data_IF_400529557420
#
_entry.id   IF_400529557420
#
_cell.length_a   1.000
_cell.length_b   1.000
_cell.length_c   1.000
_cell.angle_alpha   90.00
_cell.angle_beta   90.00
_cell.angle_gamma   90.00
#
_symmetry.space_group_name_H-M   'P 1'
#
loop_
_entity.id
_entity.type
_entity.pdbx_description
1 polymer ?
#
# COMPACT_ATOMS: atom_id res chain seq x y z
N UNK A 1 17.41 -13.99 0.19
CA UNK A 1 18.57 -14.63 1.83
C UNK A 1 19.14 -13.11 2.43
N UNK A 2 19.57 -12.09 2.04
CA UNK A 2 20.04 -11.02 2.51
C UNK A 2 19.18 -10.40 3.32
N UNK A 3 18.18 -9.82 2.71
CA UNK A 3 16.99 -9.80 3.89
C UNK A 3 16.97 -10.58 5.26
N UNK A 4 16.84 -11.77 5.01
CA UNK A 4 16.66 -12.37 6.62
C UNK A 4 17.61 -12.26 7.34
N UNK A 5 18.77 -12.18 6.44
CA UNK A 5 19.85 -11.78 7.45
C UNK A 5 20.12 -11.24 8.55
N UNK A 6 20.02 -9.53 7.37
CA UNK A 6 19.23 -8.64 8.09
C UNK A 6 18.82 -8.70 9.49
N UNK A 7 17.33 -9.36 8.88
CA UNK A 7 16.29 -9.53 10.18
C UNK A 7 16.65 -9.98 11.13
N UNK A 8 17.58 -11.16 10.48
CA UNK A 8 18.21 -11.37 12.29
C UNK A 8 18.86 -10.81 12.85
N UNK A 9 19.49 -9.96 12.52
CA UNK A 9 20.93 -9.49 13.33
C UNK A 9 19.98 -7.97 13.77
N UNK A 10 19.52 -7.13 13.80
CA UNK A 10 18.70 -6.55 14.00
C UNK A 10 17.81 -6.28 15.21
N UNK A 11 17.68 -5.09 16.15
CA UNK A 11 16.75 -5.68 17.25
C UNK A 11 15.20 -4.17 16.82
N UNK A 12 15.31 -4.35 15.49
CA UNK A 12 13.69 -3.63 15.04
C UNK A 12 13.25 -4.33 14.18
N UNK A 13 11.75 -4.28 14.08
CA UNK A 13 10.76 -5.16 13.18
C UNK A 13 11.20 -4.74 12.23
N UNK A 14 11.37 -5.07 11.05
CA UNK A 14 11.06 -5.11 9.35
C UNK A 14 10.31 -4.95 8.62
N UNK A 15 10.00 -3.62 8.19
CA UNK A 15 8.94 -3.67 6.78
C UNK A 15 8.88 -3.54 5.79
N UNK A 16 8.64 -4.35 5.00
CA UNK A 16 8.92 -4.70 3.23
C UNK A 16 7.74 -5.27 2.48
N UNK A 17 7.81 -5.22 1.02
CA UNK A 17 6.88 -5.63 0.31
C UNK A 17 6.44 -5.07 -0.60
N UNK A 18 6.43 -3.42 -0.77
CA UNK A 18 5.67 -2.83 -1.28
C UNK A 18 5.93 -2.74 -3.22
N UNK A 19 6.93 -3.05 -3.26
CA UNK A 19 7.51 -3.72 -4.62
C UNK A 19 7.16 -5.00 -5.31
N UNK A 20 6.65 -5.52 -4.44
CA UNK A 20 6.42 -7.39 -4.42
C UNK A 20 4.89 -6.90 -5.29
N UNK A 21 4.63 -7.82 -6.90
CA UNK A 21 3.68 -7.66 -7.48
C UNK A 21 3.03 -9.33 -7.35
N UNK A 22 3.59 -10.37 -6.69
CA UNK A 22 3.54 -11.55 -7.14
C UNK A 22 3.62 -12.41 -5.63
N UNK A 23 2.31 -13.13 -5.19
CA UNK A 23 1.98 -13.63 -3.72
C UNK A 23 3.22 -14.78 -3.60
N UNK A 24 3.84 -15.34 -4.99
CA UNK A 24 5.37 -16.09 -4.01
C UNK A 24 6.41 -15.29 -3.92
N UNK A 25 6.89 -14.21 -4.25
CA UNK A 25 7.38 -13.56 -3.05
C UNK A 25 7.38 -13.23 -2.01
N UNK A 26 5.98 -12.79 -1.74
CA UNK A 26 5.43 -12.71 -0.27
C UNK A 26 6.02 -14.01 0.54
N UNK A 27 5.44 -15.02 0.04
CA UNK A 27 5.84 -16.85 -0.01
C UNK A 27 7.16 -16.41 1.04
N UNK A 28 8.34 -16.35 -0.10
CA UNK A 28 9.59 -16.43 0.03
C UNK A 28 10.17 -15.57 1.07
N UNK A 29 9.35 -14.22 1.22
CA UNK A 29 9.69 -13.35 2.12
C UNK A 29 9.80 -13.95 3.48
N UNK A 30 7.69 -14.24 3.68
CA UNK A 30 7.63 -14.46 4.68
C UNK A 30 8.52 -15.87 5.33
N UNK A 31 8.09 -16.87 4.71
CA UNK A 31 9.13 -18.36 4.83
C UNK A 31 10.44 -17.93 4.93
N UNK A 32 11.17 -16.99 4.84
CA UNK A 32 12.37 -17.20 5.38
C UNK A 32 12.51 -15.90 6.52
N UNK A 33 11.36 -15.65 7.65
CA UNK A 33 11.25 -15.25 8.12
C UNK A 33 11.97 -13.09 8.07
N UNK A 34 12.11 -12.99 7.05
CA UNK A 34 12.53 -11.87 6.44
C UNK A 34 12.11 -10.25 6.84
N UNK A 35 10.90 -10.32 7.69
CA UNK A 35 10.05 -9.32 7.33
C UNK A 35 9.19 -9.64 8.73
N UNK A 36 8.38 -8.55 10.03
CA UNK A 36 7.51 -9.02 10.97
C UNK A 36 6.37 -8.27 10.29
N UNK A 37 6.72 -7.18 9.36
CA UNK A 37 5.50 -6.70 8.75
C UNK A 37 5.26 -6.76 6.88
N UNK A 38 3.87 -7.38 6.43
CA UNK A 38 4.62 -7.07 4.78
C UNK A 38 3.88 -5.61 4.30
N UNK A 39 3.83 -5.41 3.51
CA UNK A 39 3.34 -4.05 2.83
C UNK A 39 2.72 -4.39 1.51
N UNK A 40 2.06 -4.92 1.01
CA UNK A 40 1.47 -4.88 -0.24
C UNK A 40 0.70 -3.47 -0.39
N UNK A 41 0.77 -3.79 -1.77
CA UNK A 41 0.24 -2.11 -2.37
C UNK A 41 -0.52 -2.73 -3.50
N UNK A 42 -2.62 -2.38 -2.75
CA UNK A 42 -3.23 -3.16 -3.22
C UNK A 42 -3.39 -2.38 -5.22
N UNK A 43 -2.92 -1.78 -5.47
CA UNK A 43 -2.63 -1.29 -6.94
C UNK A 43 -2.22 -2.55 -7.35
N UNK A 44 -0.78 -2.46 -7.29
CA UNK A 44 0.70 -3.28 -7.62
C UNK A 44 0.19 -4.65 -7.55
N UNK A 45 -0.25 -5.05 -6.76
CA UNK A 45 -0.20 -7.00 -6.51
C UNK A 45 -1.93 -7.32 -7.82
N UNK A 46 -2.22 -6.50 -7.75
CA UNK A 46 -3.60 -6.74 -9.32
C UNK A 46 -4.96 -6.85 -8.23
N UNK A 47 -5.50 -5.72 -7.09
CA UNK A 47 -6.30 -5.47 -6.28
C UNK A 47 -6.63 -5.89 -5.41
N UNK A 48 -7.95 -5.70 -4.78
CA UNK A 48 -8.42 -6.11 -3.47
C UNK A 48 -8.39 -8.05 -3.10
N UNK A 49 -8.74 -8.62 -4.15
CA UNK A 49 -8.46 -10.07 -4.01
C UNK A 49 -6.78 -10.67 -4.06
N UNK A 50 -6.31 -9.99 -4.84
CA UNK A 50 -4.56 -10.82 -4.75
C UNK A 50 -4.11 -9.93 -3.07
N UNK A 51 -4.47 -8.90 -2.56
CA UNK A 51 -3.97 -8.45 -1.24
C UNK A 51 -5.09 -9.16 -0.38
N UNK A 52 -5.87 -9.50 -0.65
CA UNK A 52 -6.23 -10.55 0.57
C UNK A 52 -5.84 -12.07 0.94
N UNK A 53 -5.55 -12.23 -0.39
CA UNK A 53 -4.35 -13.87 -0.61
C UNK A 53 -3.48 -13.94 0.13
N UNK A 54 -2.80 -12.33 0.20
CA UNK A 54 -1.69 -11.72 0.48
C UNK A 54 -1.85 -11.96 2.24
N UNK A 55 -2.75 -10.98 2.35
CA UNK A 55 -2.91 -10.94 3.82
C UNK A 55 -3.27 -12.44 4.93
N UNK A 56 -3.69 -13.13 3.96
CA UNK A 56 -4.19 -14.13 4.88
C UNK A 56 -3.42 -15.59 4.86
N UNK A 57 -2.07 -15.79 3.85
CA UNK A 57 -0.77 -15.87 3.61
C UNK A 57 -0.16 -15.50 4.89
N UNK A 58 0.19 -13.86 5.19
CA UNK A 58 0.95 -13.40 6.01
C UNK A 58 0.43 -13.62 7.74
N UNK A 59 -0.69 -14.03 7.82
CA UNK A 59 -1.89 -14.68 8.95
C UNK A 59 -1.18 -16.04 9.33
N UNK A 60 -0.50 -16.90 8.32
CA UNK A 60 -0.34 -17.53 8.36
C UNK A 60 1.28 -18.11 9.04
N UNK A 61 1.46 -16.73 8.70
CA UNK A 61 3.22 -16.69 9.04
C UNK A 61 3.20 -15.96 10.12
N UNK A 62 2.61 -15.76 10.68
CA UNK A 62 2.15 -15.07 11.96
C UNK A 62 2.80 -13.29 12.06
N UNK A 63 3.09 -12.91 10.18
CA UNK A 63 3.15 -11.62 9.90
C UNK A 63 2.24 -10.92 10.16
N UNK A 64 2.48 -9.23 10.82
CA UNK A 64 1.40 -8.41 10.29
C UNK A 64 1.24 -7.57 8.91
N UNK A 65 0.30 -7.13 8.41
CA UNK A 65 0.29 -6.23 7.58
C UNK A 65 0.06 -4.73 7.93
N UNK A 66 0.79 -4.15 6.67
CA UNK A 66 0.79 -2.40 6.17
C UNK A 66 0.73 -2.23 5.56
N UNK A 67 -0.58 -2.08 4.64
CA UNK A 67 -0.90 -1.60 3.46
C UNK A 67 -0.40 -0.80 2.55
N UNK A 68 0.52 -0.69 1.95
CA UNK A 68 1.46 0.14 0.93
C UNK A 68 0.47 1.06 0.43
N UNK A 69 0.73 2.36 0.63
CA UNK A 69 -0.41 3.66 0.42
C UNK A 69 0.04 5.10 -0.12
N UNK A 70 0.80 5.21 -1.38
CA UNK A 70 1.27 6.41 -1.17
C UNK A 70 0.42 7.13 -2.39
N UNK A 71 -0.77 6.55 -2.68
CA UNK A 71 -1.41 7.07 -3.73
C UNK A 71 -2.64 7.61 -3.21
N UNK A 72 -3.83 8.30 -4.03
CA UNK A 72 -4.81 8.94 -3.29
C UNK A 72 -6.10 8.46 -3.26
N UNK A 73 -7.47 8.77 -2.99
CA UNK A 73 -8.58 8.20 -2.32
C UNK A 73 -8.98 7.12 -2.59
N UNK A 74 -8.95 6.72 -3.84
CA UNK A 74 -9.56 5.65 -4.39
C UNK A 74 -8.12 4.52 -4.05
N UNK A 75 -7.14 4.69 -3.67
CA UNK A 75 -6.21 3.47 -3.28
C UNK A 75 -6.77 3.49 -1.69
N UNK A 76 -6.81 4.55 -0.89
CA UNK A 76 -6.97 4.60 0.42
C UNK A 76 -7.86 4.11 0.42
N UNK A 77 -9.21 3.96 0.21
CA UNK A 77 -10.65 3.32 0.25
C UNK A 77 -10.24 2.06 0.28
N UNK A 78 -9.71 1.51 -0.90
CA UNK A 78 -9.34 0.23 -1.39
C UNK A 78 -8.82 -0.40 -0.31
N UNK A 79 -7.50 0.12 0.52
CA UNK A 79 -6.88 -0.28 1.39
C UNK A 79 -7.68 -0.07 2.95
N UNK A 80 -8.34 0.62 3.10
CA UNK A 80 -9.51 0.34 3.88
C UNK A 80 -10.14 -0.64 3.85
N UNK A 81 -10.93 -1.18 2.86
CA UNK A 81 -11.73 -2.09 2.88
C UNK A 81 -10.93 -3.48 3.02
N UNK A 82 -9.66 -3.31 3.01
CA UNK A 82 -8.88 -4.72 3.10
C UNK A 82 -8.35 -4.63 4.65
N UNK A 83 -8.23 -3.13 5.15
CA UNK A 83 -8.35 -3.49 6.47
C UNK A 83 -9.23 -3.70 7.21
N UNK A 84 -10.32 -3.58 7.24
CA UNK A 84 -11.35 -3.79 7.57
C UNK A 84 -12.16 -5.51 7.89
N UNK A 85 -10.90 -6.10 6.94
CA UNK A 85 -11.56 -7.51 6.67
C UNK A 85 -10.19 -8.75 7.04
N UNK A 86 -9.41 -7.87 7.61
CA UNK A 86 -8.09 -8.89 8.22
C UNK A 86 -8.26 -8.80 9.29
N UNK A 87 -7.92 -10.01 10.58
CA UNK A 87 -7.21 -10.15 11.66
C UNK A 87 -5.79 -9.74 11.93
N UNK A 88 -5.06 -9.63 10.96
CA UNK A 88 -3.71 -9.55 11.68
C UNK A 88 -3.21 -7.71 10.71
N UNK A 89 -4.02 -7.12 10.73
CA UNK A 89 -3.74 -5.46 10.56
C UNK A 89 -2.79 -5.05 11.55
N UNK A 90 -1.46 -4.17 11.40
CA UNK A 90 -0.65 -3.54 11.76
C UNK A 90 -0.92 -2.11 12.33
N UNK A 91 -1.19 -1.32 11.18
CA UNK A 91 -1.51 0.01 10.64
C UNK A 91 -1.75 0.28 9.41
N UNK A 92 -2.69 1.17 9.11
CA UNK A 92 -2.58 1.90 7.51
C UNK A 92 -1.69 2.79 7.44
N UNK A 93 -0.88 3.18 6.35
CA UNK A 93 -0.63 3.44 5.81
C UNK A 93 -1.35 4.78 5.27
N UNK A 94 -0.95 6.00 5.52
CA UNK A 94 -2.11 7.43 5.21
C UNK A 94 -0.95 8.46 4.74
N UNK A 95 -0.89 9.12 2.89
CA UNK A 95 -0.73 9.52 2.53
C UNK A 95 -0.92 11.07 3.66
N UNK A 96 -0.28 11.90 3.80
CA UNK A 96 0.15 13.29 4.22
C UNK A 96 -0.94 14.02 3.55
N UNK A 97 -1.09 14.00 2.40
CA UNK A 97 -2.32 15.34 1.88
C UNK A 97 -3.65 14.32 1.67
N UNK A 98 -3.58 13.00 1.99
CA UNK A 98 -5.25 12.93 2.48
C UNK A 98 -5.63 13.24 3.69
N UNK A 99 -4.70 14.04 4.43
CA UNK A 99 -5.19 14.34 5.64
C UNK A 99 -5.06 16.77 5.78
N UNK A 100 -5.13 16.71 4.01
CA UNK A 100 -4.86 17.77 4.13
C UNK A 100 -5.64 18.95 3.15
N UNK A 101 -6.84 17.77 2.57
CA UNK A 101 -7.72 18.22 1.98
C UNK A 101 -7.70 18.39 0.61
N UNK A 102 -6.75 18.63 -0.20
CA UNK A 102 -6.13 18.95 -1.01
C UNK A 102 -6.68 17.50 -2.46
N UNK A 103 -6.70 16.67 -2.08
CA UNK A 103 -7.06 15.43 -2.90
C UNK A 103 -8.69 15.24 -2.54
N UNK A 104 -9.23 15.92 -1.80
CA UNK A 104 -10.54 15.39 -1.47
C UNK A 104 -11.43 15.69 -2.58
N UNK A 105 -10.86 16.69 -3.50
CA UNK A 105 -11.46 16.94 -4.59
C UNK A 105 -11.94 15.82 -5.82
N UNK A 106 -10.94 15.05 -5.39
CA UNK A 106 -10.96 13.75 -6.32
C UNK A 106 -12.49 12.91 -6.33
N UNK A 107 -13.00 13.25 -5.23
CA UNK A 107 -14.14 12.29 -5.07
C UNK A 107 -14.90 13.04 -4.14
N UNK A 108 -16.25 12.22 -4.56
CA UNK A 108 -17.54 13.44 -4.49
C UNK A 108 -17.95 13.43 -2.83
N UNK A 109 -17.81 12.39 -2.10
CA UNK A 109 -17.10 12.62 -0.67
C UNK A 109 -15.76 11.83 -0.13
N UNK A 110 -15.39 13.12 0.87
CA UNK A 110 -14.06 12.85 1.04
C UNK A 110 -13.52 11.60 1.77
N UNK A 111 -12.81 10.76 2.75
CA UNK A 111 -12.48 10.23 3.21
C UNK A 111 -12.82 10.78 4.72
N UNK A 112 -13.33 10.60 5.86
CA UNK A 112 -13.21 10.67 7.20
C UNK A 112 -11.96 9.77 7.81
N UNK A 113 -11.34 11.15 8.15
CA UNK A 113 -10.53 10.78 9.52
C UNK A 113 -10.61 11.52 10.97
N UNK A 114 -11.30 10.43 11.61
CA UNK A 114 -11.15 11.35 13.40
C UNK A 114 -10.98 10.64 14.40
N UNK A 115 -10.34 11.37 15.23
CA UNK A 115 -9.30 11.06 16.47
C UNK A 115 -8.47 9.58 16.06
N UNK A 116 -7.72 9.98 15.16
CA UNK A 116 -6.53 9.47 14.85
C UNK A 116 -6.62 7.38 14.16
N UNK A 117 -7.87 7.71 13.52
CA UNK A 117 -8.60 7.05 12.55
C UNK A 117 -9.33 7.22 11.22
N UNK A 118 -9.26 6.53 10.50
CA UNK A 118 -10.10 6.75 9.26
C UNK A 118 -11.43 5.77 9.42
N UNK A 119 -12.07 6.48 9.18
CA UNK A 119 -13.43 5.64 8.92
C UNK A 119 -13.76 5.11 7.52
N UNK A 120 -14.19 3.70 8.20
CA UNK A 120 -14.68 2.68 6.82
C UNK A 120 -15.62 3.29 6.30
N UNK A 121 -15.30 3.60 4.83
CA UNK A 121 -16.66 4.30 3.93
C UNK A 121 -17.58 3.09 3.93
N UNK A 122 -18.90 2.89 4.19
CA UNK A 122 -20.02 2.28 4.28
C UNK A 122 -21.04 2.25 2.80
N UNK A 123 -20.53 2.99 2.09
CA UNK A 123 -21.23 3.15 0.71
C UNK A 123 -20.75 2.06 -0.70
N UNK A 124 -21.38 1.66 -1.41
CA UNK A 124 -21.63 0.43 -2.00
C UNK A 124 -20.36 0.39 -2.69
N UNK A 125 -19.48 -0.75 -3.02
CA UNK A 125 -18.13 -0.51 -3.89
C UNK A 125 -17.35 -0.73 -3.13
N UNK A 126 -16.13 0.09 -2.85
CA UNK A 126 -14.77 0.59 -1.91
C UNK A 126 -15.23 1.40 -1.25
N UNK A 127 -16.62 2.28 -1.24
CA UNK A 127 -17.13 3.52 -0.40
C UNK A 127 -16.59 4.85 -1.25
N UNK A 128 -16.08 5.04 -2.01
CA UNK A 128 -15.69 6.17 -2.63
C UNK A 128 -16.38 6.12 -4.51
N UNK A 129 -16.59 7.43 -4.79
CA UNK A 129 -17.01 7.56 -6.41
C UNK A 129 -16.32 8.54 -6.90
N UNK A 130 -16.06 8.87 -7.98
CA UNK A 130 -15.07 10.03 -8.54
C UNK A 130 -15.96 10.95 -8.64
N UNK A 131 -15.46 12.89 -8.16
CA UNK A 131 -15.79 13.74 -8.80
C UNK A 131 -16.03 13.66 -10.47
N UNK A 132 -17.31 14.65 -10.95
CA UNK A 132 -17.55 14.30 -12.41
C UNK A 132 -16.35 14.86 -12.79
N UNK A 133 -15.52 16.02 -12.73
CA UNK A 133 -14.87 16.76 -12.76
C UNK A 133 -13.37 16.31 -12.54
N UNK A 134 -12.75 15.13 -11.79
CA UNK A 134 -12.18 14.64 -10.85
C UNK A 134 -10.87 14.67 -12.51
N UNK A 135 -11.15 14.56 -13.80
CA UNK A 135 -10.31 14.21 -15.09
C UNK A 135 -9.79 15.64 -15.12
N UNK A 136 -10.55 16.70 -15.20
CA UNK A 136 -10.05 18.12 -15.19
C UNK A 136 -9.04 18.63 -14.30
N UNK A 137 -9.05 18.40 -13.07
CA UNK A 137 -8.75 18.67 -12.21
C UNK A 137 -7.76 18.06 -11.83
N UNK A 138 -7.31 16.79 -12.12
CA UNK A 138 -6.19 15.70 -12.21
C UNK A 138 -6.03 15.51 -13.15
N UNK A 139 -5.58 16.53 -14.74
CA UNK A 139 -5.37 15.46 -15.72
C UNK A 139 -4.48 14.62 -15.60
N UNK A 140 -4.27 13.56 -16.62
CA UNK A 140 -3.32 12.67 -16.53
C UNK A 140 -1.89 13.23 -17.37
N UNK A 141 -1.08 13.40 -16.36
CA UNK A 141 0.40 14.07 -16.30
C UNK A 141 1.09 12.48 -17.09
N UNK A 142 1.20 12.36 -18.33
CA UNK A 142 2.64 11.60 -18.97
C UNK A 142 3.67 12.03 -17.89
N UNK A 143 3.62 11.37 -16.61
CA UNK A 143 5.33 11.11 -16.30
C UNK A 143 5.90 10.55 -17.03
N UNK A 144 6.59 11.29 -17.90
CA UNK A 144 7.81 11.06 -18.44
C UNK A 144 8.72 9.75 -17.66
N UNK A 145 8.70 8.58 -18.42
CA UNK A 145 9.29 7.37 -17.73
C UNK A 145 10.31 8.18 -16.91
N UNK A 146 9.83 7.69 -15.68
CA UNK A 146 11.43 7.79 -14.89
C UNK A 146 12.53 7.66 -15.00
N UNK A 147 12.85 9.06 -15.30
CA UNK A 147 14.87 8.79 -16.00
C UNK A 147 15.38 7.76 -15.27
N UNK A 148 15.82 6.84 -15.61
CA UNK A 148 16.03 5.60 -14.80
C UNK A 148 17.63 6.23 -13.86
N UNK A 149 17.31 6.38 -12.32
CA UNK A 149 18.03 6.97 -11.81
C UNK A 149 19.61 6.33 -11.96
N UNK A 150 20.27 6.63 -12.26
CA UNK A 150 21.67 6.78 -12.51
C UNK A 150 22.65 6.77 -11.73
N UNK A 151 23.48 5.57 -11.50
CA UNK A 151 24.79 5.74 -10.34
C UNK A 151 25.73 6.32 -11.49
N UNK A 152 26.79 7.24 -10.55
CA UNK A 152 27.93 7.83 -11.09
C UNK A 152 28.82 7.15 -12.44
N UNK A 153 28.44 5.73 -12.43
CA UNK A 153 29.13 4.89 -13.14
C UNK A 153 28.03 4.83 -14.27
N UNK A 154 27.27 5.27 -14.59
CA UNK A 154 25.85 5.22 -15.36
C UNK A 154 25.07 3.84 -15.28
N UNK A 155 25.30 3.26 -14.85
CA UNK A 155 24.65 2.07 -14.41
C UNK A 155 23.21 2.51 -13.89
N UNK A 156 22.17 1.86 -14.38
CA UNK A 156 20.70 1.65 -13.78
C UNK A 156 20.69 1.99 -12.02
N UNK A 157 20.27 2.72 -11.83
CA UNK A 157 19.70 1.89 -10.09
C UNK A 157 18.45 2.21 -10.30
N UNK A 158 17.73 0.69 -9.35
CA UNK A 158 16.62 1.16 -8.67
C UNK A 158 15.59 1.40 -7.99
N UNK A 159 16.36 2.13 -7.66
CA UNK A 159 15.68 3.18 -6.16
C UNK A 159 16.45 4.86 -6.12
#
# INVERSE_FOLDING_TARGET
DTMAEVASKVGVPIATGERFIDLREFEVLMSRHACQYVRPDVCAVGGITASKKICALAEAHDVLVIPHNPLGPVSTAACLQICASISNLGIQELPGFCLNGAEDKMVKEPLRFENGCMLIPEAPGIGVELADDAEDLYPANERGSNAARRAFDGSVKDW
#
